data_IF_199925478277
#
_entry.id   IF_199925478277
#
_cell.length_a   1.000
_cell.length_b   1.000
_cell.length_c   1.000
_cell.angle_alpha   90.00
_cell.angle_beta   90.00
_cell.angle_gamma   90.00
#
_symmetry.space_group_name_H-M   'P 1'
#
loop_
_entity.id
_entity.type
_entity.pdbx_description
1 polymer ?
#
# COMPACT_ATOMS: atom_id res chain seq x y z
N UNK A 1 6.10 -3.31 -12.30
CA UNK A 1 7.13 -4.39 -12.31
C UNK A 1 7.38 -5.66 -13.02
N UNK A 2 6.77 -5.99 -13.82
CA UNK A 2 7.01 -6.85 -14.75
C UNK A 2 8.02 -6.68 -15.69
N UNK A 3 7.98 -5.23 -16.52
CA UNK A 3 8.70 -5.21 -17.80
C UNK A 3 10.52 -4.66 -16.92
N UNK A 4 10.16 -4.07 -15.64
CA UNK A 4 11.45 -4.24 -15.55
C UNK A 4 12.15 -5.52 -14.94
N UNK A 5 11.69 -6.55 -14.50
CA UNK A 5 12.39 -7.53 -14.59
C UNK A 5 12.80 -8.05 -15.69
N UNK A 6 11.60 -7.63 -16.72
CA UNK A 6 12.18 -8.42 -18.43
C UNK A 6 13.49 -8.01 -18.68
N UNK A 7 13.54 -6.74 -18.16
CA UNK A 7 14.89 -5.74 -18.63
C UNK A 7 15.96 -6.62 -18.36
N UNK A 8 15.93 -6.79 -17.21
CA UNK A 8 17.00 -6.95 -16.16
C UNK A 8 16.95 -8.37 -16.57
N UNK A 9 16.36 -9.11 -16.76
CA UNK A 9 16.61 -10.70 -17.35
C UNK A 9 17.63 -10.35 -18.91
N UNK A 10 17.13 -9.45 -19.72
CA UNK A 10 17.53 -9.29 -20.91
C UNK A 10 19.01 -9.24 -21.08
N UNK A 11 19.43 -7.86 -19.91
CA UNK A 11 20.52 -7.73 -20.02
C UNK A 11 21.06 -8.06 -19.49
N UNK A 12 21.16 -9.27 -18.57
CA UNK A 12 21.81 -9.93 -18.10
C UNK A 12 21.24 -11.50 -17.93
N UNK A 13 21.89 -12.85 -18.42
CA UNK A 13 21.90 -13.72 -18.59
C UNK A 13 22.06 -14.45 -17.27
N UNK A 14 22.68 -14.10 -16.55
CA UNK A 14 23.54 -14.84 -15.20
C UNK A 14 22.63 -13.90 -13.75
N UNK A 15 21.68 -12.91 -14.19
CA UNK A 15 20.95 -12.43 -13.19
C UNK A 15 19.98 -13.17 -12.52
N UNK A 16 20.27 -13.71 -11.06
CA UNK A 16 19.00 -13.97 -10.38
C UNK A 16 18.12 -13.03 -9.52
N UNK A 17 16.72 -13.20 -9.87
CA UNK A 17 15.77 -12.76 -8.93
C UNK A 17 15.17 -13.06 -7.78
N UNK A 18 15.44 -12.77 -6.84
CA UNK A 18 14.15 -13.15 -5.69
C UNK A 18 13.14 -12.29 -5.45
N UNK A 19 12.18 -12.32 -5.61
CA UNK A 19 10.84 -11.30 -5.38
C UNK A 19 10.09 -11.94 -4.19
N UNK A 20 10.11 -11.14 -3.16
CA UNK A 20 9.17 -10.88 -2.12
C UNK A 20 8.29 -10.22 -1.71
N UNK A 21 6.70 -10.21 -0.87
CA UNK A 21 5.66 -9.98 -1.09
C UNK A 21 5.44 -10.15 0.53
N UNK A 22 5.78 -9.01 1.10
CA UNK A 22 5.27 -9.13 3.17
C UNK A 22 5.05 -7.55 3.44
N UNK A 23 4.86 -7.26 4.22
CA UNK A 23 4.27 -5.79 4.74
C UNK A 23 5.49 -5.40 5.55
N UNK A 24 5.07 -3.85 5.63
CA UNK A 24 5.94 -2.60 5.71
C UNK A 24 6.93 -3.42 6.64
N UNK A 25 6.61 -3.59 7.64
CA UNK A 25 7.28 -4.30 9.18
C UNK A 25 8.42 -5.71 8.79
N UNK A 26 7.91 -6.11 7.95
CA UNK A 26 8.62 -7.54 8.09
C UNK A 26 10.09 -7.35 6.41
N UNK A 27 9.27 -6.54 5.53
CA UNK A 27 10.20 -5.96 4.48
C UNK A 27 11.65 -5.18 5.11
N UNK A 28 11.36 -4.26 6.15
CA UNK A 28 12.40 -3.18 6.96
C UNK A 28 13.23 -4.32 7.68
N UNK A 29 12.91 -5.40 8.08
CA UNK A 29 13.61 -6.31 9.03
C UNK A 29 14.31 -7.03 8.07
N UNK A 30 14.00 -7.98 6.86
CA UNK A 30 15.14 -8.16 6.10
C UNK A 30 15.68 -7.25 5.35
N UNK A 31 15.81 -5.81 5.08
CA UNK A 31 16.51 -5.32 4.80
C UNK A 31 17.59 -5.21 5.74
N UNK A 32 17.14 -5.34 7.07
CA UNK A 32 18.28 -4.84 8.13
C UNK A 32 19.34 -6.22 8.25
N UNK A 33 18.14 -7.59 7.97
CA UNK A 33 19.22 -8.74 8.21
C UNK A 33 19.89 -9.34 6.86
N UNK A 34 20.23 -7.94 5.52
CA UNK A 34 20.43 -8.24 4.44
C UNK A 34 20.07 -9.51 3.73
N UNK A 35 18.81 -10.17 3.74
CA UNK A 35 18.16 -11.12 3.13
C UNK A 35 17.20 -10.09 1.89
N UNK A 36 16.92 -8.73 1.79
CA UNK A 36 16.73 -7.93 0.88
C UNK A 36 17.79 -7.02 0.28
N UNK A 37 18.13 -6.72 -1.11
CA UNK A 37 18.92 -5.75 -1.49
C UNK A 37 17.99 -4.14 -1.52
N UNK A 38 16.65 -4.15 -1.66
CA UNK A 38 15.44 -3.19 -1.44
C UNK A 38 14.31 -3.31 -1.53
N UNK A 39 13.55 -2.71 -1.27
CA UNK A 39 12.12 -2.94 -1.33
C UNK A 39 11.04 -1.62 -1.90
N UNK A 40 10.04 -1.48 -1.96
CA UNK A 40 9.21 -0.84 -2.19
C UNK A 40 8.09 -0.98 -1.14
N UNK A 41 7.89 0.25 -0.62
CA UNK A 41 7.31 0.16 0.45
C UNK A 41 6.81 1.53 1.23
N UNK A 42 5.22 1.26 2.00
CA UNK A 42 4.26 1.94 1.20
C UNK A 42 3.74 2.68 2.89
N UNK A 43 4.72 2.01 3.85
CA UNK A 43 4.78 2.78 5.33
C UNK A 43 5.79 3.85 5.91
N UNK A 44 5.08 3.98 6.91
CA UNK A 44 6.13 4.94 7.53
C UNK A 44 7.83 3.75 8.10
N UNK A 45 8.61 4.68 7.59
CA UNK A 45 9.91 4.14 8.05
C UNK A 45 10.97 5.00 8.72
N UNK A 46 12.25 4.55 9.64
CA UNK A 46 13.49 5.51 9.85
C UNK A 46 14.26 6.15 8.56
N UNK A 47 13.99 7.31 8.49
CA UNK A 47 14.95 7.59 7.29
C UNK A 47 16.06 7.79 7.99
N UNK A 48 16.76 7.57 8.88
CA UNK A 48 18.36 7.79 9.32
C UNK A 48 18.64 6.48 9.01
N UNK A 49 18.00 5.42 9.13
CA UNK A 49 18.07 3.97 8.39
C UNK A 49 18.46 3.60 7.17
N UNK A 50 17.66 4.39 6.39
CA UNK A 50 18.05 3.94 4.82
C UNK A 50 18.12 5.28 4.05
N UNK A 51 18.36 5.00 2.93
CA UNK A 51 18.44 5.86 1.96
C UNK A 51 17.08 5.34 1.01
N UNK A 52 16.38 6.50 0.37
CA UNK A 52 15.63 6.16 -0.14
C UNK A 52 15.20 6.96 -1.43
N UNK A 53 14.37 6.71 -2.23
CA UNK A 53 13.53 7.11 -3.53
C UNK A 53 12.30 6.89 -3.24
N UNK A 54 11.65 8.40 -3.63
CA UNK A 54 10.11 8.34 -3.74
C UNK A 54 9.74 7.66 -5.32
N UNK A 55 8.84 7.01 -5.24
CA UNK A 55 8.45 5.96 -6.07
C UNK A 55 7.42 6.50 -7.23
N UNK A 56 6.23 6.47 -6.54
CA UNK A 56 5.20 6.96 -6.52
C UNK A 56 4.43 7.53 -5.18
N UNK A 57 3.43 8.60 -5.63
CA UNK A 57 2.33 9.04 -4.39
C UNK A 57 0.99 8.29 -5.06
N UNK A 58 0.48 7.72 -3.71
CA UNK A 58 -0.94 7.55 -4.04
C UNK A 58 -1.96 8.04 -2.83
N UNK A 59 -3.13 8.20 -3.74
CA UNK A 59 -4.52 8.17 -2.87
C UNK A 59 -4.46 7.50 -1.80
N UNK A 60 -4.88 7.45 -0.34
CA UNK A 60 -5.73 6.18 0.19
C UNK A 60 -7.14 6.49 0.55
N UNK A 61 -7.90 5.75 1.01
CA UNK A 61 -9.49 5.94 0.53
C UNK A 61 -10.62 5.13 0.68
N UNK A 62 -11.47 5.25 1.40
CA UNK A 62 -12.38 4.41 1.86
C UNK A 62 -12.99 3.57 0.44
N UNK A 63 -13.33 2.13 0.38
CA UNK A 63 -13.97 1.50 -0.62
C UNK A 63 -15.28 0.51 0.11
N UNK A 64 -16.29 0.43 -0.62
CA UNK A 64 -16.83 -0.60 -0.24
C UNK A 64 -17.97 -1.63 -1.66
N UNK A 65 -18.75 -2.42 -1.42
CA UNK A 65 -19.28 -3.13 -2.14
C UNK A 65 -20.09 -1.51 -3.32
N UNK A 66 -19.99 -2.13 -4.66
CA UNK A 66 -21.20 -1.41 -5.59
C UNK A 66 -22.38 -0.98 -4.90
N UNK A 67 -23.02 -2.10 -4.33
CA UNK A 67 -24.18 -2.47 -3.30
C UNK A 67 -23.96 -1.46 -1.63
N UNK A 68 -22.76 -0.94 -1.85
CA UNK A 68 -22.67 -0.39 -0.03
C UNK A 68 -23.51 0.87 -0.42
N UNK A 69 -24.56 1.38 1.15
CA UNK A 69 -25.39 2.08 1.15
C UNK A 69 -24.92 3.17 1.19
N UNK A 70 -24.18 3.54 1.57
CA UNK A 70 -23.40 5.13 1.63
C UNK A 70 -22.30 5.59 0.77
N UNK A 71 -22.25 6.41 -0.31
CA UNK A 71 -21.30 7.17 -1.63
C UNK A 71 -20.47 8.27 -0.60
N UNK A 72 -21.64 8.83 0.35
CA UNK A 72 -20.36 10.27 0.92
C UNK A 72 -21.02 9.82 2.52
N UNK A 73 -20.02 10.12 3.69
CA UNK A 73 -19.79 10.03 4.91
C UNK A 73 -19.48 11.54 5.41
N UNK A 74 -20.41 12.29 6.35
CA UNK A 74 -19.47 13.56 6.83
C UNK A 74 -19.15 13.26 7.96
N UNK A 75 -19.23 12.29 8.93
CA UNK A 75 -18.41 11.94 9.54
C UNK A 75 -18.39 10.49 10.20
N UNK A 76 -16.99 10.45 10.51
CA UNK A 76 -16.47 9.06 9.90
C UNK A 76 -17.01 8.03 11.19
N UNK A 77 -17.96 8.41 11.91
CA UNK A 77 -18.67 7.61 12.63
C UNK A 77 -20.03 7.05 12.24
N UNK A 78 -20.60 7.53 11.17
CA UNK A 78 -21.39 6.98 10.33
C UNK A 78 -20.57 5.40 9.92
N UNK A 79 -19.40 5.08 9.76
CA UNK A 79 -18.96 3.62 9.07
C UNK A 79 -18.68 3.13 10.38
N UNK A 80 -18.69 2.87 11.75
CA UNK A 80 -18.68 2.28 12.52
C UNK A 80 -19.46 1.10 12.72
N UNK A 81 -20.95 1.27 12.54
CA UNK A 81 -21.88 0.16 12.91
C UNK A 81 -21.43 -0.70 11.42
N UNK A 82 -20.42 -0.53 10.69
CA UNK A 82 -20.18 -1.50 9.59
C UNK A 82 -18.65 -2.28 10.20
N UNK A 83 -18.30 -3.32 9.62
CA UNK A 83 -17.32 -4.34 9.69
C UNK A 83 -16.32 -3.09 8.91
N UNK A 84 -15.25 -3.11 9.58
CA UNK A 84 -14.06 -2.53 9.24
C UNK A 84 -12.81 -4.16 8.76
N UNK A 85 -12.44 -3.83 7.32
CA UNK A 85 -12.16 -5.30 6.82
C UNK A 85 -10.75 -4.40 6.56
N UNK A 86 -9.48 -4.60 7.51
CA UNK A 86 -8.19 -3.96 7.33
C UNK A 86 -6.95 -5.14 7.24
N UNK A 87 -5.75 -4.65 7.19
CA UNK A 87 -4.20 -5.33 7.12
C UNK A 87 -4.20 -5.53 8.08
N UNK A 88 -3.38 -6.47 8.18
CA UNK A 88 -2.69 -6.93 9.38
C UNK A 88 -1.58 -6.08 9.97
N UNK A 89 -1.39 -6.38 11.37
CA UNK A 89 -0.40 -6.03 12.05
C UNK A 89 1.07 -5.71 11.49
N UNK A 90 1.58 -4.24 11.63
CA UNK A 90 2.91 -4.18 10.79
C UNK A 90 2.77 -3.88 9.66
N UNK A 91 1.23 -3.69 8.54
CA UNK A 91 1.27 -2.94 7.35
C UNK A 91 1.07 -1.65 7.28
N UNK A 92 2.25 -1.50 6.18
CA UNK A 92 1.74 0.30 6.32
C UNK A 92 0.33 1.08 5.79
N UNK A 93 -0.29 0.52 4.97
CA UNK A 93 -1.86 1.03 5.30
C UNK A 93 -2.73 0.57 6.24
N UNK A 94 -2.66 -0.01 7.92
CA UNK A 94 -2.94 -0.27 8.37
C UNK A 94 -2.69 1.29 9.46
N UNK A 95 -1.14 1.27 9.44
CA UNK A 95 -0.80 2.21 9.81
C UNK A 95 -1.08 3.59 9.86
N UNK A 96 -1.38 3.74 8.65
CA UNK A 96 -1.99 4.82 7.91
C UNK A 96 -3.58 5.28 8.44
N UNK A 97 -4.19 4.61 9.05
CA UNK A 97 -6.07 4.86 9.08
C UNK A 97 -5.84 4.66 10.53
N UNK A 98 -4.91 4.25 11.29
CA UNK A 98 -4.93 3.95 12.52
C UNK A 98 -3.97 5.58 13.35
N UNK A 99 -3.55 5.72 12.65
CA UNK A 99 -2.89 7.02 12.93
C UNK A 99 -3.82 8.30 12.43
N UNK A 100 -4.26 8.33 11.36
CA UNK A 100 -5.64 9.12 11.16
C UNK A 100 -7.09 9.12 12.04
N UNK A 101 -7.05 7.82 12.33
CA UNK A 101 -8.07 7.97 13.54
C UNK A 101 -7.81 8.77 14.80
N UNK A 102 -6.49 8.55 15.03
CA UNK A 102 -5.77 9.11 16.65
C UNK A 102 -5.45 10.30 16.26
N UNK A 103 -4.92 10.77 15.29
CA UNK A 103 -5.51 12.75 15.31
C UNK A 103 -6.68 13.08 15.62
N UNK A 104 -7.57 12.21 15.38
CA UNK A 104 -8.97 12.88 15.98
C UNK A 104 -9.87 12.16 17.19
N UNK A 105 -8.97 11.71 17.87
CA UNK A 105 -9.22 11.00 19.26
C UNK A 105 -10.21 9.84 19.09
N UNK A 106 -10.35 9.14 17.76
CA UNK A 106 -10.55 7.82 17.66
C UNK A 106 -9.68 6.60 17.55
N UNK A 107 -10.62 5.08 17.44
CA UNK A 107 -9.06 4.21 17.01
C UNK A 107 -10.18 3.02 16.12
N UNK A 108 -9.77 2.21 15.58
CA UNK A 108 -10.44 0.87 14.83
C UNK A 108 -11.31 0.35 15.72
N UNK A 109 -10.86 0.06 17.03
CA UNK A 109 -12.23 -0.90 17.83
C UNK A 109 -13.40 0.23 18.14
N UNK A 110 -13.76 1.59 17.21
CA UNK A 110 -14.81 1.92 17.50
C UNK A 110 -15.74 1.44 16.63
N UNK A 111 -15.31 0.68 15.55
CA UNK A 111 -15.98 -0.22 14.61
C UNK A 111 -16.46 -1.23 15.31
N UNK A 112 -17.55 -1.74 15.02
CA UNK A 112 -18.68 -2.54 15.37
C UNK A 112 -17.97 -4.28 15.41
N UNK A 113 -17.25 -4.10 14.39
CA UNK A 113 -16.71 -5.22 14.20
C UNK A 113 -15.28 -5.34 13.44
N UNK A 114 -14.27 -6.19 13.60
CA UNK A 114 -12.88 -5.78 12.77
C UNK A 114 -12.41 -7.66 12.08
N UNK A 115 -11.90 -7.11 10.97
CA UNK A 115 -11.64 -8.01 9.85
C UNK A 115 -10.12 -8.12 9.78
N UNK A 116 -9.30 -8.69 10.09
CA UNK A 116 -7.51 -8.74 10.13
C UNK A 116 -7.88 -10.04 9.06
N UNK A 117 -6.85 -9.61 7.87
CA UNK A 117 -6.71 -10.19 6.48
C UNK A 117 -5.53 -9.91 5.92
N UNK A 118 -4.14 -10.45 6.06
CA UNK A 118 -3.12 -10.21 5.60
C UNK A 118 -2.99 -9.98 4.09
N UNK A 119 -3.86 -10.37 3.46
CA UNK A 119 -4.13 -10.52 1.73
C UNK A 119 -5.28 -9.60 1.01
N UNK A 120 -4.72 -8.46 0.48
CA UNK A 120 -5.38 -7.43 -0.03
C UNK A 120 -6.02 -7.92 -0.92
N UNK A 121 -6.11 -9.43 -1.94
CA UNK A 121 -6.79 -9.96 -2.96
C UNK A 121 -8.28 -10.58 -2.21
N UNK A 122 -7.88 -10.85 -0.85
CA UNK A 122 -8.97 -11.20 -0.36
C UNK A 122 -9.71 -10.39 0.19
N UNK A 123 -8.77 -9.27 0.97
CA UNK A 123 -9.77 -8.17 1.35
C UNK A 123 -10.41 -7.80 0.10
N UNK A 124 -10.40 -7.44 -0.93
CA UNK A 124 -11.13 -6.71 -2.04
C UNK A 124 -12.17 -7.59 -2.55
N UNK A 125 -11.85 -9.36 -2.37
CA UNK A 125 -13.32 -10.37 -2.18
C UNK A 125 -14.36 -9.84 -1.20
N UNK A 126 -13.53 -9.68 -0.37
CA UNK A 126 -14.48 -9.70 0.61
C UNK A 126 -15.49 -8.42 0.89
N UNK A 127 -14.93 -7.56 0.45
CA UNK A 127 -15.58 -6.10 0.22
C UNK A 127 -16.35 -6.18 -0.73
N UNK A 128 -16.37 -6.46 -1.78
CA UNK A 128 -16.70 -6.98 -3.27
C UNK A 128 -18.40 -7.65 -3.03
N UNK A 129 -18.51 -8.14 -1.77
CA UNK A 129 -18.89 -9.26 -1.64
C UNK A 129 -20.41 -8.68 -0.35
N UNK A 130 -20.27 -7.20 -0.13
CA UNK A 130 -20.71 -6.58 0.75
C UNK A 130 -20.61 -6.91 2.57
N UNK A 131 -19.42 -7.42 2.57
CA UNK A 131 -19.19 -7.75 3.68
C UNK A 131 -18.81 -6.71 5.01
N UNK A 132 -17.90 -5.67 4.63
CA UNK A 132 -18.27 -4.58 5.05
C UNK A 132 -17.20 -3.45 4.05
N UNK A 133 -16.56 -2.51 4.73
CA UNK A 133 -15.83 -1.76 4.53
C UNK A 133 -13.95 -1.93 4.20
N UNK A 134 -13.30 -1.41 3.48
CA UNK A 134 -11.92 -0.72 3.61
C UNK A 134 -11.37 0.52 3.28
N UNK A 135 -10.39 0.54 4.07
CA UNK A 135 -9.46 1.58 3.82
C UNK A 135 -8.25 1.23 3.03
N UNK A 136 -7.90 1.47 1.91
CA UNK A 136 -6.79 1.11 0.75
C UNK A 136 -6.38 2.09 -0.02
N UNK A 137 -5.19 1.81 -0.64
CA UNK A 137 -4.83 2.82 -1.87
C UNK A 137 -5.18 2.35 -2.73
N UNK A 138 -5.55 3.96 -3.67
CA UNK A 138 -6.66 3.80 -4.93
C UNK A 138 -5.85 2.98 -6.17
N UNK A 139 -5.00 2.66 -6.67
CA UNK A 139 -3.96 2.12 -7.41
C UNK A 139 -4.51 0.59 -6.72
N UNK A 140 -4.35 0.33 -5.68
CA UNK A 140 -4.58 -1.46 -5.38
C UNK A 140 -6.03 -1.47 -6.22
N UNK A 141 -7.08 -1.13 -5.82
CA UNK A 141 -8.55 -1.05 -6.28
C UNK A 141 -9.01 -0.41 -7.64
N UNK A 142 -7.76 0.23 -8.29
CA UNK A 142 -8.12 0.92 -9.60
C UNK A 142 -9.30 0.04 -10.65
N UNK A 143 -8.61 -0.86 -10.79
CA UNK A 143 -9.54 -2.14 -11.62
C UNK A 143 -10.60 -1.96 -11.34
N UNK A 144 -11.11 -2.49 -10.18
CA UNK A 144 -12.33 -2.84 -9.65
C UNK A 144 -13.30 -1.62 -9.31
N UNK A 145 -12.67 -0.05 -9.34
CA UNK A 145 -12.89 0.76 -9.28
C UNK A 145 -13.84 0.61 -10.78
N UNK A 146 -12.96 0.41 -11.56
CA UNK A 146 -13.55 0.37 -13.18
C UNK A 146 -14.61 0.33 -13.57
N UNK A 147 -14.14 -0.90 -13.46
CA UNK A 147 -15.45 -2.30 -13.43
C UNK A 147 -16.43 -2.17 -12.59
N UNK A 148 -16.51 -0.85 -12.09
CA UNK A 148 -17.63 -0.47 -10.95
C UNK A 148 -17.99 -2.20 -9.98
N UNK A 149 -17.16 -2.65 -9.63
CA UNK A 149 -17.39 -3.98 -8.92
C UNK A 149 -17.15 -3.43 -7.16
N UNK A 150 -16.30 -2.39 -7.01
CA UNK A 150 -16.15 -1.49 -6.27
C UNK A 150 -16.83 -0.22 -6.15
N UNK A 151 -17.20 0.50 -5.00
CA UNK A 151 -17.18 2.19 -5.03
C UNK A 151 -16.53 2.76 -4.12
N UNK A 152 -15.88 3.73 -3.99
CA UNK A 152 -15.39 4.75 -3.58
C UNK A 152 -16.42 5.39 -2.63
N UNK A 153 -16.26 5.47 -1.01
CA UNK A 153 -16.81 6.32 0.00
C UNK A 153 -16.06 7.20 0.17
N UNK A 154 -16.71 8.04 -0.18
CA UNK A 154 -16.23 9.99 0.48
C UNK A 154 -16.48 10.01 1.60
N UNK A 155 -15.26 9.90 2.43
CA UNK A 155 -15.48 10.14 3.54
C UNK A 155 -14.95 11.62 3.55
N UNK A 156 -15.35 12.60 4.66
CA UNK A 156 -14.83 13.95 4.73
C UNK A 156 -13.69 14.13 5.33
N UNK A 157 -13.01 14.94 5.15
CA UNK A 157 -11.75 15.30 5.70
C UNK A 157 -10.36 14.01 5.89
N UNK A 158 -11.13 12.75 4.80
CA UNK A 158 -10.32 12.25 4.53
C UNK A 158 -9.73 12.58 3.39
N UNK A 159 -8.32 13.01 3.44
CA UNK A 159 -7.72 13.37 2.06
C UNK A 159 -6.00 13.09 2.77
N UNK A 160 -5.53 11.76 2.82
CA UNK A 160 -4.05 11.40 2.24
C UNK A 160 -3.96 11.04 1.06
N UNK A 161 -2.77 11.77 0.97
CA UNK A 161 -1.74 10.86 -0.17
C UNK A 161 -0.43 10.71 0.62
N UNK A 162 -0.30 9.41 0.10
CA UNK A 162 1.21 8.63 0.89
C UNK A 162 2.12 8.73 -0.03
N UNK A 163 3.73 8.60 -0.25
CA UNK A 163 4.37 8.51 -0.71
C UNK A 163 4.63 7.22 -0.57
N UNK A 164 4.73 5.87 -2.18
CA UNK A 164 5.52 4.62 -1.72
C UNK A 164 6.86 5.34 -2.01
N UNK A 165 7.90 4.47 -1.41
CA UNK A 165 9.09 4.27 -1.49
C UNK A 165 9.89 3.76 -2.10
N UNK A 166 10.69 3.63 -2.85
CA UNK A 166 12.22 2.24 -2.80
C UNK A 166 13.13 2.75 -1.86
N UNK A 167 13.68 2.17 -0.91
CA UNK A 167 14.47 1.92 0.24
C UNK A 167 15.27 0.84 0.10
N UNK A 168 16.93 1.05 0.43
CA UNK A 168 17.84 0.66 0.85
C UNK A 168 17.90 0.30 2.09
N UNK A 169 19.25 -0.42 2.57
CA UNK A 169 19.91 0.09 3.51
C UNK A 169 21.21 1.41 3.50
N UNK A 170 20.99 2.14 4.40
CA UNK A 170 21.83 3.25 4.45
C UNK A 170 23.48 3.02 4.20
N UNK A 171 24.45 4.19 3.33
CA UNK A 171 25.58 3.68 3.47
C UNK A 171 26.03 2.55 2.97
N UNK A 172 25.20 2.09 2.06
CA UNK A 172 25.31 0.56 1.05
C UNK A 172 26.58 1.00 0.04
N UNK A 173 27.33 -0.20 -0.11
CA UNK A 173 28.49 -0.09 -0.87
C UNK A 173 27.88 0.06 -2.43
N UNK A 174 26.98 -0.46 -2.68
CA UNK A 174 26.01 -0.83 -3.63
C UNK A 174 24.75 0.20 -3.61
N UNK A 175 25.23 1.51 -3.82
CA UNK A 175 24.35 2.65 -3.59
C UNK A 175 24.35 3.26 -4.61
N UNK A 176 25.01 3.22 -5.72
CA UNK A 176 24.99 3.91 -7.35
C UNK A 176 24.51 2.18 -7.92
N UNK A 177 24.54 1.22 -7.98
CA UNK A 177 23.55 0.21 -8.25
C UNK A 177 21.93 0.11 -7.85
N UNK A 178 21.76 1.21 -6.91
CA UNK A 178 20.32 0.64 -6.37
C UNK A 178 19.51 2.20 -6.97
N UNK A 179 20.49 3.42 -6.90
CA UNK A 179 20.12 4.48 -7.94
C UNK A 179 19.33 4.21 -9.18
N UNK A 180 20.45 3.41 -9.96
CA UNK A 180 20.45 2.89 -11.68
C UNK A 180 18.90 1.91 -11.42
N UNK A 181 18.61 0.58 -10.72
CA UNK A 181 17.71 0.16 -10.77
C UNK A 181 16.98 0.97 -10.66
N UNK A 182 16.46 1.91 -9.78
CA UNK A 182 15.46 2.60 -9.32
C UNK A 182 14.93 3.44 -10.43
N UNK A 183 15.73 4.60 -11.19
CA UNK A 183 15.89 4.55 -12.45
C UNK A 183 15.08 4.48 -13.42
N UNK A 184 15.53 2.91 -13.99
CA UNK A 184 14.78 1.93 -14.31
C UNK A 184 13.31 1.38 -14.13
N UNK A 185 12.78 1.69 -12.56
CA UNK A 185 11.63 1.43 -12.10
C UNK A 185 10.24 2.69 -12.24
N UNK A 186 11.16 3.82 -12.39
CA UNK A 186 10.61 4.86 -12.41
C UNK A 186 10.31 5.23 -13.33
N UNK A 187 10.93 4.91 -14.94
CA UNK A 187 10.62 4.59 -16.29
C UNK A 187 9.63 4.41 -16.75
N UNK A 188 9.39 2.78 -16.17
CA UNK A 188 8.45 1.93 -16.74
C UNK A 188 7.50 2.19 -15.69
N UNK A 189 7.51 2.71 -14.73
CA UNK A 189 6.10 3.51 -14.22
C UNK A 189 5.34 4.71 -14.70
N UNK A 190 6.31 5.72 -15.26
CA UNK A 190 6.05 7.11 -15.94
C UNK A 190 4.94 6.31 -17.46
N UNK A 191 5.24 5.03 -17.93
CA UNK A 191 4.64 4.44 -18.76
C UNK A 191 3.45 4.39 -18.84
N UNK A 192 3.14 3.78 -17.94
CA UNK A 192 2.40 2.97 -17.18
C UNK A 192 0.88 3.87 -17.03
N UNK A 193 1.25 5.41 -16.62
CA UNK A 193 0.74 6.61 -16.21
C UNK A 193 0.37 7.43 -17.81
N UNK A 194 0.71 6.79 -18.92
CA UNK A 194 0.19 7.68 -20.23
C UNK A 194 -0.74 6.84 -20.88
#
# INVERSE_FOLDING_TARGET
MPKVIDQLLNENQNTMIKMQVANTSELLKMINEGQLDFALVEGYFNKLEYDYRKFCQDEYICVGSIDFPLSIVHDISELFKYNLIIRENGSGSREIIERWLKERNLDIDDFSNIIEIGNINMIKRLVKNNHGITFIYKLAVEKELAERRLKQVKVNALTIKHDINFIWRKNSVFNDYYEELFEMFRLQNDKVLL
#
